data_IF_011772157551
#
_entry.id   IF_011772157551
#
_cell.length_a   1.000
_cell.length_b   1.000
_cell.length_c   1.000
_cell.angle_alpha   90.00
_cell.angle_beta   90.00
_cell.angle_gamma   90.00
#
_symmetry.space_group_name_H-M   'P 1'
#
loop_
_entity.id
_entity.type
_entity.pdbx_description
1 polymer ?
#
# COMPACT_ATOMS: atom_id res chain seq x y z
N UNK A 1 -11.28 12.57 -25.82
CA UNK A 1 -11.82 11.00 -25.92
C UNK A 1 -11.65 10.05 -24.91
N UNK A 2 -12.64 9.52 -24.97
CA UNK A 2 -12.60 8.79 -23.47
C UNK A 2 -12.01 7.63 -23.59
N UNK A 3 -11.32 7.44 -22.59
CA UNK A 3 -10.30 5.91 -22.24
C UNK A 3 -11.11 4.47 -22.35
N UNK A 4 -11.05 3.96 -23.65
CA UNK A 4 -11.69 2.68 -23.83
C UNK A 4 -10.99 1.57 -23.13
N UNK A 5 -10.20 1.66 -22.53
CA UNK A 5 -8.87 1.00 -21.45
C UNK A 5 -9.63 0.26 -20.37
N UNK A 6 -10.95 0.33 -19.66
CA UNK A 6 -11.73 -0.13 -19.00
C UNK A 6 -12.51 -1.29 -19.16
N UNK A 7 -11.94 -1.69 -20.15
CA UNK A 7 -12.61 -3.70 -20.29
C UNK A 7 -11.59 -4.10 -20.64
N UNK A 8 -9.97 -3.80 -20.17
CA UNK A 8 -8.75 -4.63 -20.49
C UNK A 8 -8.85 -4.88 -19.16
N UNK A 9 -9.77 -4.15 -17.96
CA UNK A 9 -9.66 -4.59 -16.67
C UNK A 9 -10.25 -5.48 -16.10
N UNK A 10 -11.27 -6.36 -16.87
CA UNK A 10 -12.35 -7.44 -16.36
C UNK A 10 -11.14 -8.68 -16.05
N UNK A 11 -11.59 -9.13 -14.88
CA UNK A 11 -10.78 -10.04 -14.26
C UNK A 11 -11.91 -11.39 -14.26
N UNK A 12 -12.88 -11.65 -14.51
CA UNK A 12 -14.03 -12.64 -14.26
C UNK A 12 -13.48 -14.18 -15.21
N UNK A 13 -12.43 -13.28 -16.34
CA UNK A 13 -12.54 -14.69 -17.09
C UNK A 13 -11.62 -15.22 -16.83
N UNK A 14 -10.52 -14.65 -15.53
CA UNK A 14 -9.53 -15.89 -15.28
C UNK A 14 -9.70 -16.74 -14.13
N UNK A 15 -8.72 -17.38 -14.30
CA UNK A 15 -8.76 -18.37 -13.21
C UNK A 15 -8.55 -17.90 -11.73
N UNK A 16 -9.57 -18.61 -11.10
CA UNK A 16 -9.67 -17.80 -9.08
C UNK A 16 -8.51 -17.52 -8.75
N UNK A 17 -6.79 -18.46 -9.33
CA UNK A 17 -5.94 -18.05 -8.91
C UNK A 17 -5.34 -16.51 -8.97
N UNK A 18 -5.50 -15.99 -10.35
CA UNK A 18 -5.22 -14.86 -11.21
C UNK A 18 -6.46 -13.90 -10.76
N UNK A 19 -7.71 -14.00 -10.83
CA UNK A 19 -8.57 -13.49 -10.25
C UNK A 19 -8.08 -12.44 -8.73
N UNK A 20 -7.31 -13.40 -7.84
CA UNK A 20 -6.97 -12.84 -6.43
C UNK A 20 -6.24 -11.32 -6.68
N UNK A 21 -5.41 -12.04 -7.30
CA UNK A 21 -4.41 -10.22 -8.03
C UNK A 21 -5.24 -9.62 -8.78
N UNK A 22 -6.17 -9.58 -9.85
CA UNK A 22 -6.53 -8.78 -10.66
C UNK A 22 -7.53 -8.15 -10.26
N UNK A 23 -8.60 -8.65 -9.42
CA UNK A 23 -9.50 -8.11 -9.20
C UNK A 23 -9.63 -6.51 -8.76
N UNK A 24 -8.50 -6.78 -7.71
CA UNK A 24 -8.42 -5.52 -6.92
C UNK A 24 -8.06 -4.49 -7.62
N UNK A 25 -7.21 -4.72 -8.59
CA UNK A 25 -6.80 -3.59 -9.74
C UNK A 25 -7.91 -2.79 -10.71
N UNK A 26 -8.69 -4.03 -11.05
CA UNK A 26 -10.22 -3.79 -11.56
C UNK A 26 -10.77 -3.02 -11.46
N UNK A 27 -10.94 -3.20 -9.86
CA UNK A 27 -12.36 -2.58 -9.06
C UNK A 27 -11.86 -0.75 -8.88
N UNK A 28 -10.11 -0.78 -8.58
CA UNK A 28 -9.58 0.49 -8.64
C UNK A 28 -9.56 1.47 -10.30
N UNK A 29 -9.72 0.67 -11.29
CA UNK A 29 -9.76 0.99 -12.47
C UNK A 29 -11.30 1.28 -12.57
N UNK A 30 -12.05 0.87 -12.38
CA UNK A 30 -13.96 1.09 -12.42
C UNK A 30 -14.03 2.28 -11.64
N UNK A 31 -13.31 1.97 -9.94
CA UNK A 31 -13.84 3.64 -9.85
C UNK A 31 -13.18 4.87 -10.04
N UNK A 32 -11.91 4.87 -10.56
CA UNK A 32 -10.97 5.98 -11.35
C UNK A 32 -11.58 6.64 -12.44
N UNK A 33 -12.51 5.49 -13.23
CA UNK A 33 -13.16 5.84 -14.72
C UNK A 33 -14.08 6.87 -14.29
N UNK A 34 -14.93 6.06 -13.08
CA UNK A 34 -16.06 6.69 -12.88
C UNK A 34 -15.91 7.96 -12.21
N UNK A 35 -14.95 8.50 -11.21
CA UNK A 35 -14.39 9.45 -10.48
C UNK A 35 -13.99 10.52 -11.01
N UNK A 36 -13.07 10.47 -12.04
CA UNK A 36 -11.91 11.18 -12.59
C UNK A 36 -12.90 11.70 -14.01
N UNK A 37 -12.79 13.30 -14.29
CA UNK A 37 -12.65 13.82 -15.83
C UNK A 37 -12.17 13.56 -16.90
N UNK A 38 -12.74 13.13 -18.08
CA UNK A 38 -12.06 12.86 -18.72
C UNK A 38 -10.55 13.89 -19.73
N UNK A 39 -9.47 13.38 -19.65
CA UNK A 39 -8.23 14.03 -20.13
C UNK A 39 -6.90 13.36 -20.26
N UNK A 40 -5.64 13.89 -20.61
CA UNK A 40 -4.47 13.18 -21.07
C UNK A 40 -3.94 12.36 -19.64
N UNK A 41 -4.21 12.55 -18.57
CA UNK A 41 -3.74 12.42 -17.06
C UNK A 41 -4.22 11.03 -16.88
N UNK A 42 -5.89 10.90 -16.83
CA UNK A 42 -6.52 9.97 -16.50
C UNK A 42 -6.29 8.86 -17.59
N UNK A 43 -6.04 9.44 -19.06
CA UNK A 43 -5.78 8.57 -20.30
C UNK A 43 -4.22 7.72 -19.63
N UNK A 44 -3.37 8.74 -19.01
CA UNK A 44 -1.93 8.27 -18.97
C UNK A 44 -2.21 6.90 -17.91
N UNK A 45 -2.49 7.23 -16.60
CA UNK A 45 -2.70 6.85 -15.22
C UNK A 45 -3.61 5.45 -15.50
N UNK A 46 -4.55 5.43 -16.33
CA UNK A 46 -5.20 4.20 -16.64
C UNK A 46 -4.33 3.18 -17.63
N UNK A 47 -3.33 4.09 -18.41
CA UNK A 47 -2.12 2.60 -18.74
C UNK A 47 -1.17 1.76 -18.42
N UNK A 48 -0.73 3.44 -16.87
CA UNK A 48 -0.04 2.51 -16.05
C UNK A 48 -0.21 1.64 -15.51
N UNK A 49 -1.58 1.59 -14.98
CA UNK A 49 -2.54 0.63 -14.31
C UNK A 49 -2.75 -0.24 -14.85
N UNK A 50 -2.71 -0.36 -15.90
CA UNK A 50 -2.99 -1.71 -16.84
C UNK A 50 -1.68 -1.94 -16.70
N UNK A 51 -0.39 -1.73 -17.23
CA UNK A 51 0.73 -2.40 -16.66
C UNK A 51 0.56 -2.74 -15.55
N UNK A 52 0.91 -2.04 -14.66
CA UNK A 52 0.98 -2.49 -13.64
C UNK A 52 0.25 -3.85 -13.29
N UNK A 53 -1.45 -4.27 -13.63
CA UNK A 53 -2.29 -4.74 -13.38
C UNK A 53 -1.16 -6.64 -14.53
N UNK A 54 -1.25 -6.20 -15.47
CA UNK A 54 -0.54 -7.15 -16.20
C UNK A 54 0.54 -7.73 -15.52
N UNK A 55 1.60 -7.23 -15.29
CA UNK A 55 2.66 -7.28 -14.50
C UNK A 55 2.67 -8.24 -13.13
N UNK A 56 1.65 -7.68 -12.64
CA UNK A 56 1.39 -8.76 -11.36
C UNK A 56 0.68 -10.05 -11.82
N UNK A 57 -0.31 -10.13 -12.80
CA UNK A 57 -0.83 -11.40 -13.03
C UNK A 57 0.09 -12.41 -13.91
N UNK A 58 1.33 -11.53 -14.49
CA UNK A 58 2.73 -12.55 -15.31
C UNK A 58 2.76 -13.07 -13.76
N UNK A 59 3.70 -12.52 -12.73
CA UNK A 59 4.10 -13.21 -11.96
C UNK A 59 3.26 -14.36 -10.98
N UNK A 60 2.27 -13.77 -10.57
CA UNK A 60 0.97 -14.85 -9.98
C UNK A 60 0.98 -16.06 -11.23
N UNK A 61 1.31 -16.12 -12.29
CA UNK A 61 1.73 -17.49 -12.50
C UNK A 61 2.39 -18.66 -12.01
N UNK A 62 3.55 -17.97 -11.31
CA UNK A 62 4.46 -18.95 -10.75
C UNK A 62 4.07 -19.16 -9.29
N UNK A 63 2.69 -18.69 -8.71
CA UNK A 63 2.47 -19.03 -7.46
C UNK A 63 2.02 -20.66 -7.54
N UNK A 64 2.25 -21.53 -6.26
CA UNK A 64 1.56 -22.53 -6.20
C UNK A 64 0.04 -22.80 -6.95
N UNK A 65 -0.66 -23.25 -7.56
CA UNK A 65 -1.63 -23.70 -7.73
C UNK A 65 -2.42 -24.04 -6.00
N UNK A 66 -3.23 -23.68 -6.05
CA UNK A 66 -4.05 -24.30 -4.15
C UNK A 66 -4.92 -25.11 -4.83
N UNK A 67 -3.69 -26.42 -5.19
CA UNK A 67 -4.88 -27.78 -5.06
C UNK A 67 -4.66 -28.36 -3.47
N UNK A 68 -6.10 -28.31 -3.01
CA UNK A 68 -6.33 -29.02 -1.80
C UNK A 68 -5.51 -29.05 -0.44
N UNK A 69 -5.64 -28.43 0.17
CA UNK A 69 -4.93 -28.09 1.90
C UNK A 69 -6.59 -28.58 2.45
N UNK A 70 -6.82 -29.74 2.60
CA UNK A 70 -7.98 -29.79 3.51
C UNK A 70 -7.92 -29.13 4.80
N UNK A 71 -8.52 -28.04 4.48
CA UNK A 71 -8.43 -26.84 6.13
C UNK A 71 -8.22 -25.80 5.76
N UNK A 72 -7.69 -25.51 4.73
CA UNK A 72 -7.59 -23.96 4.73
C UNK A 72 -8.34 -22.88 4.09
N UNK A 73 -9.56 -23.46 3.20
CA UNK A 73 -10.73 -22.75 3.24
C UNK A 73 -11.22 -22.36 4.04
N UNK A 74 -10.52 -21.23 4.95
CA UNK A 74 -11.50 -19.82 5.65
C UNK A 74 -11.24 -18.80 4.58
N UNK A 75 -12.48 -18.23 4.07
CA UNK A 75 -12.44 -17.17 3.86
C UNK A 75 -11.34 -16.10 4.70
N UNK A 76 -10.75 -14.62 4.15
CA UNK A 76 -10.79 -13.91 4.99
C UNK A 76 -11.75 -13.69 5.91
N UNK A 77 -12.42 -14.26 6.88
CA UNK A 77 -13.33 -14.59 7.59
C UNK A 77 -12.98 -13.71 8.83
N UNK A 78 -13.07 -12.59 8.97
CA UNK A 78 -13.24 -11.67 10.34
C UNK A 78 -14.15 -12.65 11.20
N UNK A 79 -13.31 -13.35 12.29
CA UNK A 79 -13.66 -14.37 13.39
C UNK A 79 -14.66 -13.06 14.54
N UNK A 80 -15.65 -13.11 14.25
CA UNK A 80 -16.53 -12.04 15.36
C UNK A 80 -16.97 -13.60 16.40
N UNK A 81 -15.94 -12.87 17.47
CA UNK A 81 -15.66 -13.68 18.66
C UNK A 81 -16.72 -12.79 19.70
N UNK A 82 -17.97 -13.34 19.23
CA UNK A 82 -18.68 -12.77 20.81
C UNK A 82 -18.02 -12.66 22.03
N UNK A 83 -17.78 -11.44 22.54
CA UNK A 83 -17.22 -11.59 23.94
C UNK A 83 -18.62 -11.61 24.81
N UNK A 84 -19.02 -12.46 25.00
CA UNK A 84 -19.61 -13.09 26.82
C UNK A 84 -19.12 -11.86 27.68
N UNK A 85 -19.85 -11.63 28.00
CA UNK A 85 -20.04 -10.00 29.57
C UNK A 85 -19.29 -8.89 29.30
N UNK A 86 -19.84 -8.14 28.59
CA UNK A 86 -20.58 -6.71 28.81
C UNK A 86 -22.09 -6.04 28.63
N UNK A 87 -22.84 -6.13 29.43
CA UNK A 87 -24.01 -5.84 29.48
C UNK A 87 -24.14 -4.42 29.08
N UNK A 88 -24.81 -4.00 28.27
CA UNK A 88 -25.49 -3.04 27.98
C UNK A 88 -24.95 -1.77 27.27
N UNK A 89 -24.49 -2.22 26.24
CA UNK A 89 -24.03 -1.00 24.69
C UNK A 89 -24.39 -1.43 23.29
N UNK A 90 -25.30 -0.85 22.73
CA UNK A 90 -25.27 -0.96 21.46
C UNK A 90 -24.85 -1.33 20.40
N UNK A 91 -23.69 -1.71 20.44
CA UNK A 91 -22.32 -1.76 19.55
C UNK A 91 -21.52 -3.29 19.44
N UNK A 92 -21.16 -4.06 18.81
CA UNK A 92 -20.49 -5.24 18.71
C UNK A 92 -19.05 -4.75 18.13
N UNK A 93 -18.28 -5.31 18.86
CA UNK A 93 -16.53 -4.56 18.50
C UNK A 93 -16.45 -6.25 17.83
N UNK A 94 -15.49 -5.68 16.48
CA UNK A 94 -14.63 -6.99 15.49
C UNK A 94 -13.31 -6.51 15.52
N UNK A 95 -12.72 -7.50 16.34
CA UNK A 95 -11.20 -7.30 16.37
C UNK A 95 -10.52 -7.74 14.92
N UNK A 96 -9.67 -6.68 14.21
CA UNK A 96 -8.71 -7.95 13.21
C UNK A 96 -7.67 -7.15 13.40
N UNK A 97 -6.75 -8.17 13.38
CA UNK A 97 -5.38 -8.06 13.27
C UNK A 97 -4.27 -8.49 12.61
N UNK A 98 -3.77 -7.73 11.84
CA UNK A 98 -2.88 -7.65 10.79
C UNK A 98 -1.23 -7.30 10.98
N UNK A 99 -0.26 -8.36 10.79
CA UNK A 99 0.98 -8.29 10.85
C UNK A 99 1.37 -7.37 12.00
N UNK A 100 0.99 -7.95 13.23
CA UNK A 100 0.84 -7.43 14.15
C UNK A 100 0.27 -6.29 15.28
N UNK A 101 -0.28 -5.63 13.91
CA UNK A 101 -1.26 -4.61 14.53
C UNK A 101 -2.85 -4.99 14.45
N UNK A 102 -3.55 -4.22 15.92
CA UNK A 102 -4.79 -4.96 15.90
C UNK A 102 -5.54 -3.45 15.56
N UNK A 103 -6.38 -4.09 14.53
CA UNK A 103 -7.91 -3.32 14.51
C UNK A 103 -9.17 -3.28 15.30
N UNK A 104 -9.78 -2.15 15.71
CA UNK A 104 -10.79 -2.74 16.95
C UNK A 104 -12.52 -1.70 15.64
N UNK A 105 -12.98 -2.63 14.71
CA UNK A 105 -14.44 -1.48 14.57
C UNK A 105 -15.76 -2.13 15.17
N UNK A 106 -16.23 -0.88 15.45
CA UNK A 106 -17.43 -1.04 16.32
C UNK A 106 -18.69 -1.00 15.53
N UNK A 107 -19.87 -1.83 15.70
CA UNK A 107 -20.80 -2.02 14.55
C UNK A 107 -22.14 -1.62 15.15
N UNK A 108 -23.14 -0.53 15.14
CA UNK A 108 -24.12 -0.68 16.02
C UNK A 108 -25.19 -1.86 15.47
N UNK A 109 -25.69 -2.44 16.36
CA UNK A 109 -26.53 -3.74 15.55
C UNK A 109 -28.23 -3.12 15.73
N UNK A 110 -28.80 -1.95 16.01
CA UNK A 110 -30.15 -1.57 15.44
C UNK A 110 -29.87 -1.09 13.81
N UNK A 111 -28.60 -0.63 13.86
CA UNK A 111 -28.56 -0.57 11.98
C UNK A 111 -28.61 -1.75 11.23
N UNK A 112 -28.20 -2.46 11.97
CA UNK A 112 -27.95 -3.71 11.07
C UNK A 112 -29.23 -4.80 10.43
N UNK A 113 -30.00 -4.52 11.45
CA UNK A 113 -31.84 -4.94 11.71
C UNK A 113 -32.78 -4.62 10.83
N UNK A 114 -32.26 -2.71 10.40
CA UNK A 114 -32.92 -2.12 9.42
C UNK A 114 -33.03 -2.22 8.10
N UNK A 115 -31.94 -2.95 7.63
CA UNK A 115 -31.39 -3.01 6.44
C UNK A 115 -31.09 -1.75 5.86
N UNK A 116 -30.49 -0.51 6.92
CA UNK A 116 -29.74 0.80 6.27
C UNK A 116 -28.48 0.07 5.83
N UNK A 117 -28.03 1.32 4.85
CA UNK A 117 -27.00 1.26 4.20
C UNK A 117 -26.17 1.70 4.82
N UNK A 118 -24.96 1.54 5.70
CA UNK A 118 -23.53 1.27 6.70
C UNK A 118 -23.34 2.49 5.90
N UNK A 119 -23.60 3.66 6.52
CA UNK A 119 -22.33 5.00 6.70
C UNK A 119 -21.29 4.17 7.30
N UNK A 120 -19.71 3.52 6.53
CA UNK A 120 -18.63 3.26 7.11
C UNK A 120 -18.23 4.74 7.31
N UNK A 121 -18.95 5.14 8.14
CA UNK A 121 -17.89 6.47 8.84
C UNK A 121 -16.46 5.30 9.41
N UNK A 122 -15.92 5.05 8.24
CA UNK A 122 -14.21 5.36 8.35
C UNK A 122 -14.62 6.75 8.92
N UNK A 123 -13.82 6.79 10.44
CA UNK A 123 -13.22 7.96 11.08
C UNK A 123 -11.80 8.22 9.95
N UNK A 124 -12.07 8.83 8.62
CA UNK A 124 -11.30 9.66 8.46
C UNK A 124 -11.09 10.57 9.91
N UNK A 125 -10.81 9.69 10.07
CA UNK A 125 -9.73 11.23 11.05
C UNK A 125 -9.37 12.14 9.64
N UNK A 126 -10.11 13.54 10.05
CA UNK A 126 -9.02 14.04 8.92
C UNK A 126 -7.76 13.71 8.62
N UNK A 127 -6.63 13.46 7.63
CA UNK A 127 -5.80 13.40 7.99
C UNK A 127 -4.91 14.07 8.70
N UNK A 128 -4.63 13.74 9.94
CA UNK A 128 -3.55 14.21 10.74
C UNK A 128 -2.68 14.41 10.41
N UNK A 129 -2.16 14.99 9.46
CA UNK A 129 -0.79 15.11 8.12
C UNK A 129 0.10 14.54 9.60
N UNK A 130 0.70 13.38 8.96
CA UNK A 130 1.10 11.83 9.26
C UNK A 130 1.94 12.76 10.68
N UNK A 131 1.75 12.14 12.04
CA UNK A 131 2.19 12.87 12.99
C UNK A 131 3.69 12.83 12.90
N UNK A 132 4.39 14.77 13.21
CA UNK A 132 5.29 15.18 12.89
C UNK A 132 6.32 14.28 12.74
N UNK A 133 6.40 13.13 13.84
CA UNK A 133 7.28 12.08 14.38
C UNK A 133 7.22 10.88 13.14
N UNK A 134 6.10 10.71 12.90
CA UNK A 134 6.14 9.39 11.97
C UNK A 134 6.48 10.07 10.01
N UNK A 135 6.32 11.75 10.42
CA UNK A 135 7.02 12.14 8.92
C UNK A 135 8.44 11.83 9.30
N UNK A 136 9.52 12.52 10.22
CA UNK A 136 10.75 12.26 10.63
C UNK A 136 11.12 10.75 10.32
N UNK A 137 10.58 9.83 11.01
CA UNK A 137 10.69 8.04 10.81
C UNK A 137 10.67 7.92 9.44
N UNK A 138 9.90 8.57 8.26
CA UNK A 138 9.79 8.07 7.07
C UNK A 138 10.49 8.51 6.43
N UNK A 139 10.84 10.08 6.39
CA UNK A 139 11.94 10.78 6.25
C UNK A 139 13.37 9.84 6.17
N UNK A 140 13.89 9.77 7.55
CA UNK A 140 14.98 8.50 7.91
C UNK A 140 15.16 7.63 7.06
N UNK A 141 14.21 7.18 6.71
CA UNK A 141 14.61 5.69 6.33
C UNK A 141 14.41 5.75 4.85
N UNK A 142 13.81 6.84 3.92
CA UNK A 142 14.09 6.98 2.18
C UNK A 142 15.58 7.11 2.69
N UNK A 143 15.77 8.12 3.59
CA UNK A 143 17.39 8.58 3.38
C UNK A 143 18.23 7.87 3.19
N UNK A 144 18.09 6.85 4.16
CA UNK A 144 19.00 5.89 4.68
C UNK A 144 18.93 4.90 3.78
N UNK A 145 17.79 4.57 2.82
CA UNK A 145 18.01 3.69 2.03
C UNK A 145 18.28 4.73 0.51
N UNK A 146 18.82 6.22 0.08
CA UNK A 146 19.02 6.87 -0.75
C UNK A 146 20.82 6.67 -0.73
N UNK A 147 21.10 7.01 0.61
CA UNK A 147 22.61 6.67 1.09
C UNK A 147 22.96 5.18 0.94
N UNK A 148 22.80 4.35 1.24
CA UNK A 148 23.01 3.36 0.83
C UNK A 148 23.01 3.00 -0.61
N UNK A 149 22.11 2.97 -1.68
CA UNK A 149 22.36 3.13 -3.33
C UNK A 149 23.56 3.88 -3.63
N UNK A 150 23.88 5.32 -3.20
CA UNK A 150 24.55 5.91 -3.64
C UNK A 150 25.99 5.55 -3.30
N UNK A 151 26.49 5.09 -1.93
CA UNK A 151 27.55 4.36 -1.52
C UNK A 151 27.61 2.99 -1.78
N UNK A 152 26.65 1.99 -2.06
CA UNK A 152 27.03 1.20 -3.09
C UNK A 152 27.41 1.71 -4.45
N UNK A 153 26.65 2.64 -5.57
CA UNK A 153 27.45 2.87 -6.63
C UNK A 153 28.82 4.04 -6.84
N UNK A 154 29.44 4.44 -5.60
CA UNK A 154 30.79 4.94 -5.38
C UNK A 154 31.80 3.96 -4.85
N UNK A 155 31.19 2.88 -4.59
CA UNK A 155 32.04 1.64 -4.13
C UNK A 155 32.33 0.06 -4.57
N UNK A 156 31.22 -0.42 -5.79
CA UNK A 156 31.09 -1.43 -6.15
C UNK A 156 30.77 -0.96 -7.94
N UNK A 157 30.14 0.24 -8.14
CA UNK A 157 29.95 0.04 -9.83
C UNK A 157 31.42 0.77 -10.52
N UNK A 158 31.38 -0.50 -11.58
CA UNK A 158 32.89 0.50 -12.58
C UNK A 158 32.93 1.48 -12.93
N UNK A 159 31.67 2.18 -13.17
CA UNK A 159 31.10 3.46 -14.14
C UNK A 159 31.72 4.50 -13.18
N UNK A 160 32.08 4.28 -11.88
CA UNK A 160 32.35 5.49 -10.38
C UNK A 160 33.78 6.27 -11.02
N UNK A 161 34.31 4.98 -11.18
CA UNK A 161 36.10 5.40 -11.07
C UNK A 161 36.06 6.47 -12.64
N UNK A 162 35.38 5.65 -13.48
CA UNK A 162 35.38 6.61 -14.92
C UNK A 162 34.84 8.01 -15.21
N UNK A 163 34.15 8.28 -14.05
CA UNK A 163 33.39 9.47 -13.99
C UNK A 163 35.05 10.58 -13.98
N UNK A 164 34.63 12.06 -14.58
CA UNK A 164 35.30 13.55 -14.39
C UNK A 164 35.55 13.52 -12.73
N UNK A 165 37.05 13.54 -12.35
CA UNK A 165 37.36 13.80 -10.98
C UNK A 165 36.68 14.80 -9.72
N UNK A 166 36.16 15.75 -10.49
CA UNK A 166 35.29 16.84 -9.97
C UNK A 166 33.68 16.29 -10.02
N UNK A 167 32.91 15.25 -10.57
CA UNK A 167 31.81 14.46 -10.68
C UNK A 167 31.85 13.47 -9.55
N UNK A 168 33.43 12.87 -9.41
CA UNK A 168 33.31 11.97 -8.22
C UNK A 168 33.34 12.70 -6.80
N UNK A 169 34.07 13.84 -6.94
CA UNK A 169 34.26 14.74 -5.99
C UNK A 169 33.01 15.26 -5.19
N UNK A 170 31.60 15.32 -6.20
CA UNK A 170 30.71 16.34 -6.00
C UNK A 170 29.55 15.05 -5.63
N UNK A 171 29.97 13.69 -5.88
CA UNK A 171 29.03 12.41 -5.20
C UNK A 171 29.26 12.48 -4.31
N UNK A 172 31.02 12.50 -3.66
CA UNK A 172 31.18 12.19 -2.56
C UNK A 172 30.55 13.06 -1.13
N UNK A 173 30.63 14.36 -1.74
CA UNK A 173 30.06 15.56 -1.10
C UNK A 173 28.71 15.18 -0.54
N UNK A 174 27.99 15.14 -1.92
CA UNK A 174 26.35 14.47 -1.65
C UNK A 174 26.03 13.51 -0.37
N UNK A 175 26.88 12.33 -0.70
CA UNK A 175 27.30 11.31 0.25
C UNK A 175 27.00 11.88 1.66
N UNK A 176 28.28 12.45 1.92
CA UNK A 176 28.56 13.10 3.11
C UNK A 176 27.36 13.90 3.81
N UNK A 177 27.04 15.03 2.78
CA UNK A 177 25.82 16.06 3.95
C UNK A 177 24.69 15.02 3.69
N UNK A 178 24.13 13.79 2.72
CA UNK A 178 23.22 12.70 3.03
C UNK A 178 23.24 12.28 4.69
N UNK A 179 24.15 11.89 5.14
CA UNK A 179 25.27 10.85 5.94
C UNK A 179 24.51 12.14 7.24
N UNK A 180 25.34 13.36 6.98
CA UNK A 180 24.88 14.23 8.05
C UNK A 180 23.37 14.38 8.83
N UNK A 181 22.61 14.80 6.98
CA UNK A 181 21.25 14.64 7.52
C UNK A 181 20.61 13.43 8.31
N UNK A 182 20.67 12.46 7.90
CA UNK A 182 20.31 11.29 8.36
C UNK A 182 20.32 11.20 9.90
N UNK A 183 21.90 11.56 10.29
CA UNK A 183 22.43 11.87 11.81
C UNK A 183 21.42 12.75 12.50
N UNK A 184 20.79 14.18 11.91
CA UNK A 184 20.20 15.07 12.44
C UNK A 184 18.16 14.25 12.92
N UNK A 185 18.45 13.50 11.67
CA UNK A 185 16.87 13.35 11.79
C UNK A 185 17.13 12.04 12.77
N UNK A 186 18.06 10.93 13.26
CA UNK A 186 18.18 10.00 14.08
C UNK A 186 17.95 11.08 15.56
N UNK A 187 18.63 12.12 15.82
CA UNK A 187 18.69 13.12 16.64
C UNK A 187 17.24 13.33 16.79
N UNK A 188 16.28 13.36 15.74
CA UNK A 188 15.44 14.37 16.03
C UNK A 188 14.06 13.26 16.53
N UNK A 189 14.58 12.06 16.28
CA UNK A 189 13.47 10.53 16.45
C UNK A 189 14.22 10.23 17.59
N UNK A 190 15.59 10.27 18.27
CA UNK A 190 15.96 10.11 19.74
C UNK A 190 15.40 10.90 20.76
N UNK A 191 14.57 12.58 20.35
CA UNK A 191 14.13 13.95 21.24
C UNK A 191 12.72 13.35 20.57
N UNK A 192 11.82 12.81 20.39
CA UNK A 192 10.33 12.54 20.81
C UNK A 192 9.82 11.68 21.80
#
# INVERSE_FOLDING_TARGET
>A
MASTTIKYFAHAHLPAKLQAVSKPVGLLAELLEKQLPDGPEKSAGMRKLLEAKDCFVRVALDMPDQAAVPGSAQPLGVRIERSEGVTDMPYASLRAEMDGSVATIRLNMDAIRAGGFFKVEAAREKPVAASHQQRVLAEKMDRDQEISRLDTFIRENAAFPALPADEQARLRRQLDVMHELSTVLGERIANF
#
